data_IF_704499404301
#
_entry.id   IF_704499404301
#
_cell.length_a   1.000
_cell.length_b   1.000
_cell.length_c   1.000
_cell.angle_alpha   90.00
_cell.angle_beta   90.00
_cell.angle_gamma   90.00
#
_symmetry.space_group_name_H-M   'P 1'
#
loop_
_entity.id
_entity.type
_entity.pdbx_description
1 polymer ?
#
# COMPACT_ATOMS: atom_id res chain seq x y z
N UNK A 1 -27.12 2.20 -19.06
CA UNK A 1 -28.04 2.85 -19.58
C UNK A 1 -28.15 4.41 -18.54
N UNK A 2 -28.65 4.19 -17.71
CA UNK A 2 -28.88 4.88 -16.32
C UNK A 2 -27.89 6.15 -16.10
N UNK A 3 -26.39 5.63 -16.14
CA UNK A 3 -25.20 6.93 -16.10
C UNK A 3 -25.24 7.63 -17.52
N UNK A 4 -25.70 7.29 -18.36
CA UNK A 4 -25.59 8.08 -19.97
C UNK A 4 -26.43 8.95 -19.94
N UNK A 5 -27.61 9.09 -18.54
CA UNK A 5 -28.79 10.05 -19.15
C UNK A 5 -28.85 11.00 -17.55
N UNK A 6 -28.50 10.33 -16.87
CA UNK A 6 -27.98 11.48 -15.22
C UNK A 6 -26.96 12.53 -15.41
N UNK A 7 -27.52 13.59 -14.80
CA UNK A 7 -26.40 14.99 -14.98
C UNK A 7 -25.72 14.75 -13.80
N UNK A 8 -24.49 15.33 -14.39
CA UNK A 8 -23.10 15.00 -13.25
C UNK A 8 -23.23 16.21 -12.49
N UNK A 9 -22.85 15.85 -11.09
CA UNK A 9 -23.26 16.78 -10.26
C UNK A 9 -21.51 17.05 -9.94
N UNK A 10 -21.09 18.44 -10.21
CA UNK A 10 -19.36 18.89 -10.51
C UNK A 10 -19.00 18.87 -8.75
N UNK A 11 -20.01 19.23 -7.60
CA UNK A 11 -19.02 18.98 -6.24
C UNK A 11 -19.27 17.72 -6.15
N UNK A 12 -19.67 16.53 -6.54
CA UNK A 12 -19.81 14.81 -5.56
C UNK A 12 -18.44 13.86 -6.51
N UNK A 13 -18.01 13.67 -5.34
CA UNK A 13 -16.48 12.87 -4.98
C UNK A 13 -16.78 11.59 -4.87
N UNK A 14 -16.54 10.42 -5.50
CA UNK A 14 -16.79 9.57 -5.10
C UNK A 14 -15.11 8.34 -4.86
N UNK A 15 -15.10 8.38 -3.06
CA UNK A 15 -13.86 7.38 -3.10
C UNK A 15 -14.08 5.84 -3.13
N UNK A 16 -13.46 5.24 -3.32
CA UNK A 16 -12.76 3.55 -3.26
C UNK A 16 -11.63 3.36 -2.61
N UNK A 17 -11.44 2.31 -1.32
CA UNK A 17 -10.19 2.11 -1.18
C UNK A 17 -10.16 0.40 -1.06
N UNK A 18 -9.48 -0.32 -1.33
CA UNK A 18 -8.95 -1.29 -1.41
C UNK A 18 -10.36 -2.21 -1.44
N UNK A 19 -11.03 -1.87 -2.78
CA UNK A 19 -12.50 -2.53 -3.32
C UNK A 19 -13.60 -2.41 -1.85
N UNK A 20 -13.34 -1.53 -1.44
CA UNK A 20 -14.29 -0.91 -0.12
C UNK A 20 -14.19 -1.78 1.10
N UNK A 21 -13.16 -2.44 1.39
CA UNK A 21 -12.71 -3.10 2.08
C UNK A 21 -12.40 -2.11 3.46
N UNK A 22 -11.49 -1.00 3.26
CA UNK A 22 -11.36 -0.10 4.36
C UNK A 22 -11.65 1.61 3.62
N UNK A 23 -11.11 2.37 4.58
CA UNK A 23 -10.47 3.54 4.41
C UNK A 23 -9.73 4.48 4.73
N UNK A 24 -8.98 4.05 3.80
CA UNK A 24 -7.16 4.43 4.18
C UNK A 24 -6.95 4.53 2.67
N UNK A 25 -5.04 4.13 2.41
CA UNK A 25 -4.32 4.40 1.38
C UNK A 25 -4.80 6.08 0.68
N UNK A 26 -3.52 5.92 -0.39
CA UNK A 26 -3.55 7.56 -1.05
C UNK A 26 -5.44 8.39 -1.50
N UNK A 27 -6.49 7.68 -1.30
CA UNK A 27 -7.59 7.80 -1.64
C UNK A 27 -8.15 8.88 -0.45
N UNK A 28 -7.98 8.38 0.96
CA UNK A 28 -7.98 8.27 2.15
C UNK A 28 -6.96 9.98 2.55
N UNK A 29 -5.79 10.30 2.21
CA UNK A 29 -4.72 11.20 2.17
C UNK A 29 -5.75 12.53 1.19
N UNK A 30 -6.26 11.91 -0.15
CA UNK A 30 -6.49 12.95 -0.82
C UNK A 30 -7.92 13.35 -0.11
N UNK A 31 -8.93 12.74 0.43
CA UNK A 31 -9.96 13.13 1.05
C UNK A 31 -9.79 13.97 2.20
N UNK A 32 -8.73 13.66 3.22
CA UNK A 32 -8.56 14.54 4.27
C UNK A 32 -7.50 16.07 3.63
N UNK A 33 -7.26 15.90 2.79
CA UNK A 33 -6.61 17.27 2.40
C UNK A 33 -7.91 18.26 1.83
N UNK A 34 -8.66 17.26 1.03
CA UNK A 34 -10.05 18.12 0.58
C UNK A 34 -10.80 18.90 1.35
N UNK A 35 -10.58 17.73 2.53
CA UNK A 35 -11.82 18.27 3.58
C UNK A 35 -11.23 19.19 4.45
N UNK A 36 -9.84 19.27 4.68
CA UNK A 36 -9.38 20.21 5.23
C UNK A 36 -9.34 21.51 4.32
N UNK A 37 -9.69 21.87 2.85
CA UNK A 37 -9.81 22.75 1.96
C UNK A 37 -10.75 23.86 1.78
N UNK A 38 -11.51 22.58 1.28
CA UNK A 38 -12.76 22.56 0.97
C UNK A 38 -13.85 21.61 1.81
N UNK A 39 -15.48 22.72 2.41
CA UNK A 39 -16.23 21.46 2.56
C UNK A 39 -17.64 21.67 1.94
N UNK A 40 -17.54 22.23 0.78
CA UNK A 40 -18.24 22.85 -0.47
C UNK A 40 -18.56 21.07 -1.42
N UNK A 41 -17.92 20.20 -1.32
CA UNK A 41 -18.01 18.82 -1.69
C UNK A 41 -18.89 17.75 -0.99
N UNK A 42 -19.81 17.32 -2.17
CA UNK A 42 -20.36 15.53 -1.38
C UNK A 42 -19.72 14.74 -1.63
N UNK A 43 -18.90 14.30 -0.59
CA UNK A 43 -18.49 13.23 -0.47
C UNK A 43 -19.06 11.99 -0.36
N UNK A 44 -18.90 10.87 -0.82
CA UNK A 44 -19.45 9.86 -1.21
C UNK A 44 -18.21 8.49 -1.07
N UNK A 45 -17.83 7.89 0.23
CA UNK A 45 -17.04 6.83 0.75
C UNK A 45 -17.71 5.26 0.24
N UNK A 46 -17.05 4.40 -1.15
CA UNK A 46 -17.34 3.40 -0.76
C UNK A 46 -16.73 2.26 -0.05
N UNK A 47 -17.87 1.77 0.83
CA UNK A 47 -17.00 1.23 2.32
C UNK A 47 -18.54 -0.09 2.44
N UNK A 48 -17.45 -1.23 2.43
CA UNK A 48 -18.57 -2.51 3.06
C UNK A 48 -18.41 -2.78 4.08
N UNK A 49 -17.55 -2.41 4.93
CA UNK A 49 -17.76 -2.15 6.81
C UNK A 49 -18.63 -0.70 7.25
N UNK A 50 -19.65 -0.79 8.07
CA UNK A 50 -19.76 0.06 8.37
C UNK A 50 -17.84 1.31 9.48
N UNK A 51 -18.29 2.70 8.84
CA UNK A 51 -16.85 3.22 9.14
C UNK A 51 -17.95 4.56 9.36
N UNK A 52 -17.45 4.90 10.90
CA UNK A 52 -18.49 5.93 11.21
C UNK A 52 -17.28 7.23 10.59
N UNK A 53 -18.19 8.15 9.92
CA UNK A 53 -17.69 9.23 9.76
C UNK A 53 -18.52 10.25 10.47
N UNK A 54 -17.66 11.38 11.15
CA UNK A 54 -18.53 12.57 12.44
C UNK A 54 -18.71 13.73 11.43
N UNK A 55 -18.73 13.18 10.12
CA UNK A 55 -19.03 14.58 9.20
C UNK A 55 -20.60 14.00 8.63
N UNK A 56 -21.77 14.87 8.02
CA UNK A 56 -22.91 14.82 7.84
C UNK A 56 -22.85 15.08 6.57
N UNK A 57 -21.77 15.41 5.93
CA UNK A 57 -21.42 15.33 4.21
C UNK A 57 -21.20 14.34 3.76
N UNK A 58 -20.73 13.24 4.56
CA UNK A 58 -19.77 12.13 4.26
C UNK A 58 -20.77 11.38 4.05
N UNK A 59 -21.21 10.92 2.74
CA UNK A 59 -22.05 9.17 3.01
C UNK A 59 -21.31 8.33 2.76
N UNK A 60 -21.61 7.10 3.26
CA UNK A 60 -21.14 5.67 3.21
C UNK A 60 -22.24 4.82 2.51
N UNK A 61 -21.22 4.22 1.30
CA UNK A 61 -22.34 3.56 0.45
C UNK A 61 -21.50 2.17 0.35
N UNK A 62 -21.98 0.79 0.48
CA UNK A 62 -22.21 -0.66 0.76
C UNK A 62 -21.49 -0.67 -1.28
N UNK A 63 -20.84 -1.15 -1.75
CA UNK A 63 -19.84 -1.83 -2.94
C UNK A 63 -20.85 -2.63 -3.48
N UNK A 64 -21.56 -2.57 -4.85
CA UNK A 64 -22.29 -2.86 -5.85
C UNK A 64 -23.45 -3.20 -5.42
N UNK A 65 -24.07 -1.84 -4.07
CA UNK A 65 -25.45 -1.67 -4.16
C UNK A 65 -26.12 -0.54 -5.16
N UNK A 66 -27.41 -0.45 -5.12
CA UNK A 66 -28.24 0.49 -6.23
C UNK A 66 -27.71 1.79 -5.72
N UNK A 67 -27.70 2.24 -4.43
CA UNK A 67 -26.71 3.57 -4.42
C UNK A 67 -25.32 3.92 -4.93
N UNK A 68 -24.47 2.82 -4.16
CA UNK A 68 -22.91 2.29 -5.48
C UNK A 68 -23.62 3.32 -6.86
N UNK A 69 -23.72 2.49 -7.52
CA UNK A 69 -24.14 3.29 -9.24
C UNK A 69 -24.81 3.82 -9.30
N UNK A 70 -25.92 4.43 -8.11
CA UNK A 70 -26.38 5.83 -8.33
C UNK A 70 -25.32 7.47 -8.08
N UNK A 71 -24.46 6.96 -7.29
CA UNK A 71 -23.48 7.86 -6.74
C UNK A 71 -22.34 7.91 -8.32
N UNK A 72 -21.94 6.82 -8.64
CA UNK A 72 -20.71 6.55 -9.30
C UNK A 72 -21.82 7.45 -11.40
N UNK A 73 -22.60 7.24 -11.26
CA UNK A 73 -23.42 7.89 -11.98
C UNK A 73 -23.40 9.39 -12.40
N UNK A 74 -23.04 9.82 -10.75
CA UNK A 74 -23.35 11.29 -10.89
C UNK A 74 -22.31 12.05 -10.54
N UNK A 75 -21.29 11.54 -10.20
CA UNK A 75 -20.31 11.61 -9.78
C UNK A 75 -19.19 12.51 -10.50
N UNK A 76 -18.38 13.56 -10.40
CA UNK A 76 -18.23 14.70 -11.38
C UNK A 76 -16.14 13.70 -10.91
N UNK A 77 -15.99 13.41 -10.01
CA UNK A 77 -14.50 12.96 -9.65
C UNK A 77 -14.99 11.18 -9.00
N UNK A 78 -14.01 10.28 -9.54
CA UNK A 78 -13.85 9.28 -8.98
C UNK A 78 -12.38 8.65 -8.54
N UNK A 79 -12.37 8.54 -7.75
CA UNK A 79 -10.52 8.46 -7.11
C UNK A 79 -10.70 6.55 -6.00
N UNK A 80 -9.71 6.28 -6.69
CA UNK A 80 -9.74 4.58 -6.55
C UNK A 80 -8.32 4.37 -6.45
N UNK A 81 -8.03 2.98 -5.95
CA UNK A 81 -6.58 2.61 -5.64
C UNK A 81 -6.65 1.32 -6.17
N UNK A 82 -7.61 0.88 -6.85
CA UNK A 82 -8.02 -0.12 -7.20
C UNK A 82 -8.57 -0.38 -8.30
N UNK A 83 -10.10 -1.18 -9.24
CA UNK A 83 -10.38 -0.88 -10.41
C UNK A 83 -11.80 -0.97 -9.68
N UNK A 84 -12.96 -0.33 -10.21
CA UNK A 84 -14.15 -0.14 -10.45
C UNK A 84 -14.76 -1.63 -11.21
N UNK A 85 -15.49 -2.14 -11.21
CA UNK A 85 -15.97 -3.07 -11.84
C UNK A 85 -16.16 -2.76 -13.30
N UNK A 86 -15.34 -3.81 -14.62
CA UNK A 86 -15.13 -3.33 -15.95
C UNK A 86 -16.55 -3.24 -16.71
N UNK A 87 -17.50 -3.69 -16.20
CA UNK A 87 -19.12 -3.19 -16.79
C UNK A 87 -19.18 -2.09 -16.60
N UNK A 88 -18.76 -1.22 -15.11
CA UNK A 88 -19.01 0.48 -15.66
C UNK A 88 -18.78 1.26 -16.14
N UNK A 89 -20.25 1.99 -17.03
CA UNK A 89 -19.95 2.49 -18.07
C UNK A 89 -19.66 4.13 -16.94
N UNK A 90 -18.12 4.59 -17.13
CA UNK A 90 -18.16 6.44 -16.89
C UNK A 90 -18.80 7.27 -17.28
N UNK A 91 -19.26 7.94 -16.67
CA UNK A 91 -19.82 9.42 -17.50
C UNK A 91 -18.73 10.17 -18.38
N UNK A 92 -18.91 11.01 -19.37
CA UNK A 92 -17.96 11.86 -19.87
C UNK A 92 -17.72 12.59 -19.29
N UNK A 93 -18.37 13.16 -18.74
CA UNK A 93 -17.84 14.97 -17.51
C UNK A 93 -17.13 14.05 -16.35
N UNK A 94 -17.21 12.62 -16.02
CA UNK A 94 -16.26 12.43 -14.48
C UNK A 94 -15.14 12.15 -15.19
N UNK A 95 -14.31 12.55 -14.11
CA UNK A 95 -12.40 12.42 -14.04
C UNK A 95 -12.37 11.61 -13.35
N UNK A 96 -11.73 10.53 -13.87
CA UNK A 96 -11.04 9.63 -12.66
C UNK A 96 -9.65 9.58 -12.49
N UNK A 97 -9.41 9.57 -11.57
CA UNK A 97 -8.22 9.64 -10.92
C UNK A 97 -7.84 8.21 -10.84
N UNK A 98 -6.98 7.46 -11.07
CA UNK A 98 -6.11 6.30 -10.50
C UNK A 98 -4.79 6.44 -9.65
N UNK A 99 -5.20 5.80 -8.48
CA UNK A 99 -3.99 6.37 -7.29
C UNK A 99 -3.00 5.25 -7.72
N UNK A 100 -3.70 3.90 -7.72
CA UNK A 100 -2.70 2.67 -7.76
C UNK A 100 -2.51 2.41 -5.98
N UNK A 101 -1.64 1.08 -6.02
CA UNK A 101 -0.90 0.75 -4.70
C UNK A 101 0.10 0.30 -4.30
N UNK A 102 1.13 0.68 -5.53
CA UNK A 102 1.93 0.43 -4.93
C UNK A 102 3.18 0.47 -6.94
N UNK A 103 4.76 0.69 -6.38
CA UNK A 103 5.59 0.59 -7.41
C UNK A 103 5.86 -1.16 -7.59
N UNK A 104 5.86 -1.00 -9.39
CA UNK A 104 5.66 -2.08 -9.65
C UNK A 104 6.98 -2.83 -9.65
N UNK A 105 6.95 -3.95 -8.61
CA UNK A 105 8.02 -4.53 -8.25
C UNK A 105 8.21 -5.89 -9.36
N UNK A 106 7.29 -6.42 -9.59
CA UNK A 106 6.76 -7.92 -10.24
C UNK A 106 6.30 -7.66 -11.97
N UNK A 107 6.31 -8.19 -12.95
CA UNK A 107 5.57 -7.58 -14.20
C UNK A 107 4.33 -8.36 -13.48
N UNK A 108 3.83 -7.26 -14.41
CA UNK A 108 2.02 -7.19 -14.13
C UNK A 108 1.27 -7.43 -15.55
N UNK A 109 0.27 -7.50 -15.55
CA UNK A 109 -1.01 -7.67 -16.45
C UNK A 109 -0.41 -7.47 -18.01
N UNK A 110 0.19 -6.86 -19.15
CA UNK A 110 -0.01 -7.35 -20.37
C UNK A 110 1.82 -6.95 -20.34
N UNK A 111 2.90 -6.99 -19.37
CA UNK A 111 3.87 -7.30 -19.22
C UNK A 111 4.49 -9.22 -18.75
N UNK A 112 3.30 -9.92 -19.05
CA UNK A 112 3.25 -11.04 -18.07
C UNK A 112 2.62 -11.85 -19.49
N UNK A 113 3.46 -12.52 -20.02
CA UNK A 113 2.84 -13.77 -21.28
C UNK A 113 2.11 -14.74 -20.52
N UNK A 114 1.50 -15.52 -19.51
CA UNK A 114 0.63 -16.46 -18.77
C UNK A 114 0.27 -15.86 -17.42
N UNK A 115 -0.66 -16.13 -17.41
CA UNK A 115 -1.71 -14.85 -15.70
C UNK A 115 -1.69 -17.07 -15.39
N UNK A 116 -0.68 -17.60 -14.53
CA UNK A 116 -1.63 -18.90 -14.30
C UNK A 116 -2.60 -18.78 -12.43
N UNK A 117 -3.68 -19.39 -12.57
CA UNK A 117 -4.50 -19.47 -11.66
C UNK A 117 -5.50 -18.08 -12.34
N UNK A 118 -5.73 -17.73 -13.08
CA UNK A 118 -6.59 -16.76 -13.51
C UNK A 118 -7.23 -17.26 -15.20
N UNK A 119 -8.79 -16.81 -15.39
CA UNK A 119 -9.56 -17.20 -16.23
C UNK A 119 -8.83 -16.37 -17.35
N UNK A 120 -9.20 -17.33 -19.07
CA UNK A 120 -8.88 -16.18 -19.98
C UNK A 120 -9.04 -14.91 -20.08
N UNK A 121 -10.60 -14.63 -19.38
CA UNK A 121 -11.16 -13.50 -19.81
C UNK A 121 -10.49 -12.41 -18.84
N UNK A 122 -9.81 -12.42 -17.85
CA UNK A 122 -8.99 -11.38 -16.80
C UNK A 122 -8.51 -10.26 -17.38
N UNK A 123 -7.73 -10.93 -18.22
CA UNK A 123 -6.28 -9.39 -18.86
C UNK A 123 -7.47 -8.37 -19.56
N UNK A 124 -8.31 -9.36 -20.17
CA UNK A 124 -9.53 -8.20 -21.05
C UNK A 124 -10.18 -7.73 -20.26
N UNK A 125 -10.81 -8.19 -18.77
CA UNK A 125 -11.99 -7.51 -18.06
C UNK A 125 -10.76 -6.48 -16.95
N UNK A 126 -9.18 -6.57 -16.81
CA UNK A 126 -8.74 -5.42 -16.41
C UNK A 126 -8.38 -4.13 -17.34
N UNK A 127 -8.12 -4.86 -18.49
CA UNK A 127 -7.90 -3.55 -19.53
C UNK A 127 -8.74 -3.08 -19.86
N UNK A 128 -10.41 -3.25 -20.15
CA UNK A 128 -11.51 -2.75 -19.97
C UNK A 128 -11.81 -1.85 -18.66
N UNK A 129 -11.07 -1.67 -17.58
CA UNK A 129 -11.21 -1.03 -16.79
C UNK A 129 -10.14 0.00 -16.95
N UNK A 130 -9.04 -0.26 -16.84
CA UNK A 130 -8.02 0.55 -17.59
C UNK A 130 -8.36 2.03 -18.20
N UNK A 131 -9.17 1.76 -19.40
CA UNK A 131 -9.53 2.44 -20.48
C UNK A 131 -10.56 3.49 -19.71
N UNK A 132 -10.94 3.10 -18.57
CA UNK A 132 -11.98 4.53 -18.00
C UNK A 132 -11.09 5.48 -17.04
N UNK A 133 -10.00 5.38 -16.62
CA UNK A 133 -8.68 5.64 -15.96
C UNK A 133 -8.46 7.02 -17.22
N UNK A 134 -8.86 8.26 -16.23
CA UNK A 134 -8.08 9.57 -17.39
C UNK A 134 -6.99 10.01 -16.71
N UNK A 135 -6.53 9.95 -15.42
CA UNK A 135 -5.22 10.11 -14.80
C UNK A 135 -4.74 8.78 -14.37
N UNK A 136 -3.13 8.50 -13.89
CA UNK A 136 -3.29 7.45 -13.20
C UNK A 136 -1.59 8.18 -12.53
N UNK A 137 -1.68 7.86 -10.93
CA UNK A 137 -0.48 8.88 -10.48
C UNK A 137 0.60 7.80 -10.57
N UNK A 138 1.89 8.52 -10.37
CA UNK A 138 3.58 7.57 -10.51
C UNK A 138 4.51 8.56 -9.26
N UNK A 139 5.33 7.66 -8.58
CA UNK A 139 6.22 8.02 -7.84
C UNK A 139 7.41 7.73 -8.47
N UNK A 140 7.98 7.57 -9.48
CA UNK A 140 9.01 7.57 -10.50
C UNK A 140 9.00 7.45 -11.67
N UNK A 141 9.83 7.49 -12.76
CA UNK A 141 10.19 7.82 -14.13
C UNK A 141 10.18 5.87 -14.24
N UNK A 142 10.93 5.30 -12.89
CA UNK A 142 10.73 3.86 -13.58
C UNK A 142 9.27 3.61 -13.32
N UNK A 143 8.30 3.68 -12.15
CA UNK A 143 7.09 3.22 -12.22
C UNK A 143 6.13 3.49 -13.47
N UNK A 144 6.52 4.80 -14.10
CA UNK A 144 5.69 5.71 -15.06
C UNK A 144 6.38 4.47 -16.53
N UNK A 145 7.57 4.49 -16.56
CA UNK A 145 7.56 3.49 -17.68
C UNK A 145 6.54 2.15 -17.54
N UNK A 146 6.80 1.95 -16.96
CA UNK A 146 6.22 -0.30 -16.32
C UNK A 146 4.93 0.08 -16.40
N UNK A 147 4.07 1.17 -15.65
CA UNK A 147 2.58 1.30 -15.89
C UNK A 147 2.18 1.13 -17.21
N UNK A 148 3.04 2.09 -17.91
CA UNK A 148 2.78 2.68 -19.52
C UNK A 148 2.90 1.48 -20.12
N UNK A 149 3.81 0.19 -20.08
CA UNK A 149 3.65 -0.95 -20.80
C UNK A 149 2.23 -1.92 -20.24
N UNK A 150 2.66 -2.48 -18.77
CA UNK A 150 1.75 -3.37 -18.50
C UNK A 150 0.61 -2.79 -17.97
N UNK A 151 -0.29 -1.61 -17.87
CA UNK A 151 -1.28 -1.32 -18.50
C UNK A 151 -1.83 -0.32 -19.77
N UNK A 152 -0.81 -0.63 -21.02
CA UNK A 152 -0.88 -0.15 -22.36
C UNK A 152 -1.71 0.92 -22.15
N UNK A 153 -1.26 2.04 -20.97
CA UNK A 153 -2.31 3.22 -20.43
C UNK A 153 -1.30 4.43 -21.68
N UNK A 154 -1.97 4.92 -22.09
CA UNK A 154 -1.88 6.17 -22.79
C UNK A 154 -2.00 7.76 -22.44
N UNK A 155 -3.03 7.96 -21.52
CA UNK A 155 -3.64 8.86 -21.27
C UNK A 155 -2.43 9.53 -20.40
N UNK A 156 -2.54 10.48 -19.64
CA UNK A 156 -1.87 11.21 -18.71
C UNK A 156 -1.35 10.25 -16.83
N UNK A 157 0.04 10.58 -16.84
CA UNK A 157 0.43 9.97 -15.74
C UNK A 157 1.15 11.17 -15.28
N UNK A 158 0.20 11.15 -13.95
CA UNK A 158 0.98 12.34 -12.60
C UNK A 158 1.81 11.78 -12.11
N UNK A 159 2.87 12.43 -12.77
CA UNK A 159 4.31 11.97 -11.93
C UNK A 159 4.57 12.97 -10.58
N UNK A 160 3.89 12.72 -9.49
CA UNK A 160 3.80 13.26 -8.07
C UNK A 160 4.17 12.68 -7.15
N UNK A 161 4.62 11.78 -7.17
CA UNK A 161 4.59 10.81 -5.91
C UNK A 161 2.80 10.09 -5.09
N UNK A 162 2.88 9.35 -4.19
CA UNK A 162 1.91 8.45 -3.52
C UNK A 162 1.34 9.74 -2.45
N UNK A 163 0.25 9.78 -2.82
CA UNK A 163 -0.63 10.81 -1.40
C UNK A 163 -0.12 9.78 0.02
N UNK A 164 -0.28 8.58 -0.13
CA UNK A 164 -0.23 7.93 1.50
C UNK A 164 0.84 8.33 1.90
N UNK A 165 1.98 8.42 0.93
CA UNK A 165 3.94 8.42 1.28
C UNK A 165 4.09 10.01 1.74
N UNK A 166 2.67 10.89 1.50
CA UNK A 166 3.48 12.37 2.28
C UNK A 166 3.67 12.80 3.46
N UNK A 167 3.13 11.71 4.26
CA UNK A 167 3.68 11.72 6.09
C UNK A 167 4.75 11.63 6.18
N UNK A 168 5.66 11.41 5.19
CA UNK A 168 6.97 10.93 5.84
C UNK A 168 7.74 11.88 5.59
N UNK A 169 7.10 13.14 4.29
CA UNK A 169 7.97 14.66 4.35
C UNK A 169 7.71 15.66 5.44
N UNK A 170 6.19 15.53 6.11
CA UNK A 170 5.77 16.57 7.36
C UNK A 170 6.65 16.53 8.14
N UNK A 171 6.92 18.16 8.01
CA UNK A 171 7.83 18.97 9.12
C UNK A 171 7.84 19.33 10.32
N UNK A 172 6.08 19.06 10.16
CA UNK A 172 5.58 19.54 12.04
C UNK A 172 6.16 18.40 12.89
N UNK A 173 7.16 18.39 13.42
CA UNK A 173 7.77 17.43 14.56
C UNK A 173 6.46 17.42 15.57
N UNK A 174 6.26 18.30 15.85
CA UNK A 174 4.88 18.12 16.86
C UNK A 174 3.52 17.07 16.37
N UNK A 175 3.32 17.30 15.17
CA UNK A 175 2.46 16.67 14.60
C UNK A 175 2.72 15.20 14.46
N UNK A 176 4.23 14.82 14.54
CA UNK A 176 4.93 13.30 13.80
C UNK A 176 4.68 12.86 15.11
N UNK A 177 5.39 13.44 16.45
CA UNK A 177 5.34 12.92 17.82
C UNK A 177 4.18 12.38 18.20
N UNK A 178 3.09 13.33 18.00
CA UNK A 178 1.76 13.07 18.83
C UNK A 178 1.03 11.88 17.93
N UNK A 179 1.08 11.81 16.63
CA UNK A 179 0.70 10.66 15.56
C UNK A 179 1.61 9.01 16.34
N UNK A 180 2.53 9.51 16.43
CA UNK A 180 3.57 8.31 17.06
C UNK A 180 2.63 7.82 17.49
N UNK A 181 2.76 8.88 18.84
CA UNK A 181 2.26 8.41 20.16
C UNK A 181 1.00 7.29 20.53
N UNK A 182 0.13 8.06 19.39
CA UNK A 182 -1.30 7.58 19.60
C UNK A 182 -1.04 6.68 18.93
N UNK A 183 -0.47 5.81 18.06
CA UNK A 183 -0.31 4.46 16.91
C UNK A 183 0.33 3.76 17.82
N UNK A 184 1.42 3.83 18.87
CA UNK A 184 1.79 3.19 20.03
C UNK A 184 0.74 2.84 20.71
N UNK A 185 0.18 4.00 21.33
CA UNK A 185 -0.78 4.03 22.29
C UNK A 185 -1.95 2.66 21.94
N UNK A 186 -2.25 3.16 20.78
CA UNK A 186 -3.57 1.96 19.87
C UNK A 186 -3.12 0.67 19.89
N UNK A 187 -1.87 0.30 19.58
CA UNK A 187 -0.92 -0.82 19.98
C UNK A 187 -1.10 -1.54 20.91
N UNK A 188 -0.75 -0.82 22.13
CA UNK A 188 -0.40 -0.79 23.52
C UNK A 188 0.89 -1.55 23.82
N UNK A 189 1.98 -0.78 22.74
CA UNK A 189 3.53 -0.67 22.29
C UNK A 189 3.76 0.66 23.31
N UNK A 190 4.77 0.07 24.53
CA UNK A 190 5.68 1.40 25.81
C UNK A 190 6.53 1.63 24.99
N UNK A 191 6.52 3.33 25.18
CA UNK A 191 7.42 4.10 24.21
C UNK A 191 8.87 4.30 24.20
N UNK A 192 9.48 3.28 25.04
CA UNK A 192 10.87 3.10 24.82
C UNK A 192 10.89 1.92 24.21
N UNK A 193 10.26 1.05 23.43
CA UNK A 193 10.37 0.06 22.80
C UNK A 193 10.86 0.32 21.21
N UNK A 194 11.82 -0.15 20.52
CA UNK A 194 12.22 0.13 19.20
C UNK A 194 10.87 -0.90 18.60
N UNK A 195 10.97 -0.54 17.23
CA UNK A 195 9.74 -1.62 16.26
C UNK A 195 10.52 -2.32 15.17
N UNK A 196 10.35 -3.36 15.39
CA UNK A 196 9.99 -4.09 13.81
C UNK A 196 9.07 -4.73 13.27
N UNK A 197 8.82 -4.03 12.37
CA UNK A 197 7.97 -4.51 11.12
C UNK A 197 8.43 -5.91 10.28
N UNK A 198 7.41 -7.13 10.45
CA UNK A 198 7.63 -7.98 9.89
C UNK A 198 6.48 -8.26 8.80
N UNK A 199 6.97 -8.08 7.28
CA UNK A 199 5.73 -7.72 6.35
C UNK A 199 6.17 -8.42 5.25
N UNK A 200 5.83 -10.30 5.51
CA UNK A 200 6.01 -11.09 4.55
C UNK A 200 5.15 -11.13 3.19
N UNK A 201 6.03 -11.54 2.42
CA UNK A 201 4.94 -12.05 1.13
C UNK A 201 4.41 -12.92 0.78
N UNK A 202 3.20 -13.53 0.56
CA UNK A 202 2.57 -14.60 0.91
C UNK A 202 2.67 -15.77 -0.39
N UNK A 203 3.00 -17.15 -0.28
CA UNK A 203 3.47 -17.57 -1.28
C UNK A 203 2.28 -18.81 -1.74
N UNK A 204 1.79 -18.52 -3.02
CA UNK A 204 0.80 -19.20 -3.95
C UNK A 204 0.88 -20.18 -3.81
N UNK A 205 2.08 -21.01 -3.63
CA UNK A 205 2.32 -22.67 -3.37
C UNK A 205 2.40 -23.33 -2.18
N UNK A 206 1.83 -22.33 -0.83
CA UNK A 206 1.97 -23.07 0.39
C UNK A 206 0.49 -23.21 0.72
N UNK A 207 -0.47 -22.86 0.09
CA UNK A 207 -1.57 -23.51 0.05
C UNK A 207 -1.69 -25.04 0.33
N UNK A 208 -2.29 -25.14 1.51
CA UNK A 208 -3.19 -26.61 1.99
C UNK A 208 -4.08 -27.34 1.62
N UNK A 209 -3.76 -28.92 1.19
CA UNK A 209 -5.46 -29.06 0.67
C UNK A 209 -6.86 -29.35 1.75
N UNK A 210 -6.27 -28.64 2.74
CA UNK A 210 -7.47 -28.26 3.29
C UNK A 210 -8.13 -27.20 3.30
N UNK A 211 -7.71 -26.51 2.45
CA UNK A 211 -8.45 -24.68 2.28
C UNK A 211 -8.12 -23.69 3.82
N UNK A 212 -7.29 -24.12 4.52
CA UNK A 212 -7.01 -23.75 5.64
C UNK A 212 -5.54 -23.30 5.59
N UNK A 213 -5.47 -22.31 5.45
CA UNK A 213 -4.20 -21.54 5.40
C UNK A 213 -3.30 -21.33 6.89
N UNK A 214 -2.49 -22.31 6.52
CA UNK A 214 -1.32 -22.20 8.18
C UNK A 214 -0.37 -21.40 7.52
N UNK A 215 -0.24 -20.77 8.17
CA UNK A 215 1.28 -20.01 7.99
C UNK A 215 2.61 -20.28 8.83
N UNK A 216 2.82 -20.88 7.93
CA UNK A 216 4.32 -22.14 8.55
C UNK A 216 5.28 -20.29 8.41
N UNK A 217 5.26 -19.67 9.11
CA UNK A 217 6.32 -18.41 9.67
C UNK A 217 7.85 -19.37 9.25
N UNK A 218 8.32 -18.48 8.66
CA UNK A 218 9.67 -19.09 8.11
C UNK A 218 10.65 -18.41 9.64
N UNK A 219 10.46 -17.41 9.75
CA UNK A 219 10.86 -16.56 11.06
C UNK A 219 10.72 -17.46 11.85
N UNK A 220 11.70 -18.35 12.86
CA UNK A 220 11.38 -18.62 14.50
C UNK A 220 11.28 -17.47 15.66
N UNK A 221 10.01 -16.87 15.66
CA UNK A 221 9.77 -16.03 16.74
C UNK A 221 9.97 -15.89 18.34
N UNK A 222 10.49 -17.53 18.58
CA UNK A 222 11.11 -17.80 20.03
C UNK A 222 12.35 -17.06 20.27
N UNK A 223 12.98 -17.90 18.90
CA UNK A 223 14.69 -17.17 18.83
C UNK A 223 14.84 -15.58 18.79
N UNK A 224 13.92 -15.14 17.57
CA UNK A 224 13.23 -13.60 17.91
C UNK A 224 13.62 -12.93 19.02
N UNK A 225 12.19 -13.77 19.72
CA UNK A 225 12.30 -12.92 21.06
C UNK A 225 12.97 -13.09 22.29
N UNK A 226 14.10 -14.08 22.43
CA UNK A 226 14.91 -14.36 22.98
C UNK A 226 15.78 -13.53 22.96
N UNK A 227 16.73 -13.15 21.72
CA UNK A 227 17.34 -12.47 21.06
C UNK A 227 17.14 -11.02 21.09
N UNK A 228 16.37 -10.43 21.27
CA UNK A 228 15.46 -9.32 20.63
C UNK A 228 15.07 -8.71 22.02
N UNK A 229 13.60 -8.98 22.22
CA UNK A 229 12.57 -8.90 23.11
C UNK A 229 13.09 -7.61 23.86
N UNK A 230 14.48 -7.83 24.53
CA UNK A 230 14.80 -6.94 25.47
C UNK A 230 14.15 -5.50 25.08
N UNK A 231 14.60 -5.41 23.72
CA UNK A 231 14.76 -3.64 22.78
C UNK A 231 13.68 -3.59 22.39
N UNK A 232 13.48 -4.59 21.27
CA UNK A 232 12.57 -4.48 20.22
C UNK A 232 10.66 -4.92 20.96
N UNK A 233 10.18 -4.55 20.11
CA UNK A 233 8.57 -5.21 19.65
C UNK A 233 8.07 -5.51 17.83
N UNK A 234 7.96 -6.62 17.81
CA UNK A 234 7.83 -7.25 16.26
C UNK A 234 6.34 -7.09 16.28
N UNK A 235 6.02 -5.85 15.38
CA UNK A 235 4.90 -6.24 14.41
C UNK A 235 4.45 -7.02 13.54
N UNK A 236 3.79 -7.82 13.01
CA UNK A 236 3.43 -9.19 12.39
C UNK A 236 2.44 -8.44 11.47
N UNK A 237 2.62 -8.11 10.40
CA UNK A 237 1.63 -7.63 9.08
C UNK A 237 1.86 -9.02 7.88
N UNK A 238 0.82 -9.61 7.89
CA UNK A 238 0.44 -10.62 7.02
C UNK A 238 0.01 -10.39 5.72
N UNK A 239 -0.24 -11.17 4.68
CA UNK A 239 -0.90 -10.67 3.53
C UNK A 239 -2.31 -10.66 4.32
N UNK A 240 -3.62 -9.98 3.82
CA UNK A 240 -4.80 -9.78 4.49
C UNK A 240 -5.34 -11.35 4.45
N UNK A 241 -5.07 -12.25 2.97
CA UNK A 241 -5.88 -13.15 3.00
C UNK A 241 -5.69 -14.45 4.25
N UNK A 242 -5.15 -13.89 5.25
CA UNK A 242 -4.21 -14.99 5.98
C UNK A 242 -4.02 -14.94 7.36
N UNK A 243 -4.66 -13.47 7.45
CA UNK A 243 -4.55 -12.28 8.65
C UNK A 243 -5.40 -13.01 9.90
N UNK A 244 -6.68 -13.91 9.80
CA UNK A 244 -7.37 -14.78 10.49
C UNK A 244 -6.46 -16.10 11.13
N UNK A 245 -5.48 -16.34 10.10
CA UNK A 245 -5.15 -17.75 10.61
C UNK A 245 -3.65 -17.87 11.15
N UNK A 246 -3.19 -16.87 11.98
CA UNK A 246 -1.80 -16.64 12.42
C UNK A 246 -2.46 -17.01 14.17
N UNK A 247 -2.01 -17.79 14.95
CA UNK A 247 -1.90 -17.77 15.80
C UNK A 247 -0.61 -17.56 16.88
N UNK A 248 -0.77 -16.86 17.37
CA UNK A 248 0.20 -16.08 18.52
C UNK A 248 0.40 -16.89 20.03
N UNK A 249 1.16 -17.62 20.17
CA UNK A 249 1.43 -18.22 21.16
C UNK A 249 1.09 -17.07 22.89
N UNK A 250 0.67 -17.61 24.18
CA UNK A 250 0.48 -16.35 24.54
C UNK A 250 1.80 -16.03 25.67
N UNK A 251 3.04 -16.66 25.66
CA UNK A 251 4.37 -16.27 25.77
C UNK A 251 5.15 -15.14 24.42
N UNK A 252 4.59 -15.45 23.80
CA UNK A 252 5.26 -14.72 22.60
C UNK A 252 4.17 -13.19 22.64
N UNK A 253 3.11 -12.66 22.78
CA UNK A 253 2.33 -11.88 23.16
C UNK A 253 2.81 -10.62 23.52
N UNK A 254 3.58 -10.85 24.17
CA UNK A 254 4.66 -9.10 24.99
C UNK A 254 5.81 -8.56 23.87
N UNK A 255 6.28 -9.52 22.96
CA UNK A 255 6.95 -9.60 21.91
C UNK A 255 6.53 -8.68 20.61
N UNK A 256 5.23 -9.95 20.02
CA UNK A 256 4.80 -9.98 18.82
C UNK A 256 3.28 -9.15 18.81
N UNK A 257 3.31 -8.62 17.99
CA UNK A 257 1.87 -7.47 17.84
C UNK A 257 1.30 -7.86 16.15
N UNK A 258 0.12 -8.69 16.13
CA UNK A 258 -0.43 -9.09 15.52
C UNK A 258 -1.36 -7.65 14.58
N UNK A 259 -0.72 -7.11 13.58
CA UNK A 259 -1.05 -5.96 12.55
C UNK A 259 -2.05 -6.31 11.44
N UNK A 260 -2.16 -7.59 11.10
CA UNK A 260 -2.77 -7.35 9.64
C UNK A 260 -3.97 -6.74 9.24
N UNK A 261 -5.13 -6.79 10.59
CA UNK A 261 -6.01 -6.10 10.28
C UNK A 261 -5.91 -4.04 9.95
N UNK A 262 -4.56 -3.64 10.91
CA UNK A 262 -4.33 -2.14 10.86
C UNK A 262 -4.24 -1.32 9.59
N UNK A 263 -5.48 -0.72 9.36
CA UNK A 263 -6.05 -0.11 8.09
C UNK A 263 -4.93 0.55 7.28
N UNK A 264 -4.09 1.24 8.38
CA UNK A 264 -3.17 2.46 7.51
C UNK A 264 -2.13 1.97 7.71
N UNK A 265 -1.19 1.43 6.72
CA UNK A 265 0.18 1.41 6.51
C UNK A 265 1.01 2.11 6.42
N UNK A 266 0.70 2.78 6.21
CA UNK A 266 1.73 4.41 6.65
C UNK A 266 2.11 5.09 7.94
N UNK A 267 0.77 4.49 8.74
CA UNK A 267 1.00 4.74 10.36
C UNK A 267 1.98 3.49 10.79
N UNK A 268 1.99 2.19 10.29
CA UNK A 268 3.26 1.45 10.68
C UNK A 268 4.58 1.51 10.51
N UNK A 269 4.72 1.97 9.16
CA UNK A 269 6.09 2.76 8.86
C UNK A 269 6.40 3.75 9.55
N UNK A 270 5.45 4.61 9.77
CA UNK A 270 5.85 6.10 10.64
C UNK A 270 6.22 5.67 12.26
N UNK A 271 6.04 4.69 13.12
CA UNK A 271 6.31 4.10 14.17
C UNK A 271 7.33 2.59 13.89
N UNK A 272 7.71 2.37 12.86
CA UNK A 272 8.67 1.23 12.71
C UNK A 272 10.46 2.00 12.81
N UNK A 273 11.27 1.12 13.11
CA UNK A 273 12.45 1.34 13.12
C UNK A 273 13.42 0.75 12.60
N UNK A 274 12.87 -0.65 12.09
CA UNK A 274 13.95 -1.79 10.89
C UNK A 274 12.28 -2.29 10.22
N UNK A 275 12.25 -1.92 8.89
CA UNK A 275 11.39 -3.10 8.16
C UNK A 275 12.08 -4.37 7.89
N UNK A 276 11.58 -5.41 8.00
CA UNK A 276 12.28 -6.72 7.23
C UNK A 276 10.89 -6.96 6.39
N UNK A 277 11.14 -7.35 5.15
CA UNK A 277 10.04 -7.70 4.60
C UNK A 277 11.39 -9.06 3.13
N UNK A 278 10.23 -9.48 2.12
CA UNK A 278 10.86 -10.02 0.88
C UNK A 278 10.79 -9.69 -0.25
N UNK A 279 10.25 -10.01 -1.24
CA UNK A 279 9.40 -9.60 -2.55
C UNK A 279 8.46 -8.49 -2.83
N UNK A 280 8.50 -7.83 -1.81
CA UNK A 280 7.34 -7.11 -1.76
C UNK A 280 7.66 -5.74 -2.58
N UNK A 281 6.50 -4.93 -2.84
CA UNK A 281 6.80 -3.54 -3.37
C UNK A 281 6.64 -3.10 -1.89
N UNK A 282 6.36 -3.25 -0.59
CA UNK A 282 7.02 -2.44 0.83
C UNK A 282 7.87 -1.79 0.74
N UNK A 283 9.38 -2.65 0.32
CA UNK A 283 9.77 -1.50 0.04
C UNK A 283 10.36 -0.47 -0.07
N UNK A 284 9.38 0.39 -1.45
CA UNK A 284 9.28 0.88 -2.41
C UNK A 284 8.84 2.63 -1.40
N UNK A 285 7.79 1.87 -0.63
CA UNK A 285 6.85 2.71 -0.16
C UNK A 285 7.90 3.12 1.55
N UNK A 286 8.17 2.21 2.15
CA UNK A 286 9.06 2.14 3.33
C UNK A 286 10.78 2.77 3.08
N UNK A 287 10.91 2.90 1.92
CA UNK A 287 12.53 3.55 1.30
C UNK A 287 11.79 5.60 1.76
N UNK A 288 10.39 5.65 1.84
CA UNK A 288 10.50 7.14 2.09
C UNK A 288 10.71 7.54 3.21
N UNK A 289 10.87 6.91 4.71
CA UNK A 289 10.98 6.75 5.55
C UNK A 289 12.74 7.19 6.06
N UNK A 290 13.52 6.87 5.33
CA UNK A 290 14.67 6.61 4.89
C UNK A 290 15.26 5.47 5.88
N UNK A 291 14.94 4.92 6.89
CA UNK A 291 15.07 3.81 7.70
C UNK A 291 15.53 2.42 7.33
N UNK A 292 16.07 1.63 8.01
CA UNK A 292 16.40 0.39 7.44
C UNK A 292 15.56 -0.54 6.89
N UNK A 293 16.10 -1.34 5.80
CA UNK A 293 15.38 -2.25 5.00
C UNK A 293 15.96 -3.66 5.26
N UNK A 294 15.41 -4.61 5.61
CA UNK A 294 16.44 -5.98 5.55
C UNK A 294 15.34 -6.76 4.63
N UNK A 295 15.84 -7.68 4.11
CA UNK A 295 15.45 -8.81 3.31
C UNK A 295 15.26 -10.58 3.71
N UNK A 296 14.36 -11.05 4.15
CA UNK A 296 14.58 -12.13 4.57
C UNK A 296 13.78 -13.30 3.57
N UNK A 297 15.01 -13.61 2.58
CA UNK A 297 14.87 -14.28 1.58
C UNK A 297 15.38 -15.53 1.59
N UNK A 298 14.89 -16.48 2.93
CA UNK A 298 15.38 -17.84 2.97
C UNK A 298 14.84 -18.74 1.70
N UNK A 299 13.76 -17.95 0.68
CA UNK A 299 13.78 -19.19 -0.31
C UNK A 299 14.13 -18.49 -2.11
N UNK A 300 15.16 -17.72 -1.80
CA UNK A 300 15.38 -16.73 -3.00
C UNK A 300 15.46 -17.66 -4.45
N UNK A 301 16.51 -18.61 -4.30
CA UNK A 301 16.61 -19.40 -5.63
C UNK A 301 15.28 -20.10 -6.05
N UNK A 302 14.35 -20.65 -5.20
CA UNK A 302 12.79 -20.91 -5.49
C UNK A 302 12.15 -20.07 -5.88
N UNK A 303 12.14 -18.70 -5.13
CA UNK A 303 10.89 -17.21 -5.94
C UNK A 303 11.66 -16.92 -6.65
N UNK A 304 13.24 -17.02 -7.63
CA UNK A 304 13.43 -16.49 -8.73
C UNK A 304 12.90 -17.36 -10.02
N UNK A 305 13.05 -18.89 -9.91
CA UNK A 305 12.84 -19.27 -10.83
C UNK A 305 11.31 -19.89 -11.22
N UNK A 306 10.58 -19.75 -9.64
CA UNK A 306 8.78 -20.32 -10.32
C UNK A 306 7.97 -19.53 -9.78
N UNK A 307 8.44 -18.22 -9.63
CA UNK A 307 7.33 -17.13 -9.65
C UNK A 307 7.56 -15.94 -10.55
N UNK A 308 6.30 -14.95 -10.70
CA UNK A 308 6.60 -14.06 -11.99
C UNK A 308 7.87 -13.19 -11.83
N UNK A 309 8.34 -13.20 -12.66
CA UNK A 309 9.49 -12.47 -12.95
C UNK A 309 9.52 -10.80 -12.54
N UNK A 310 10.75 -10.31 -12.29
CA UNK A 310 10.69 -8.95 -11.73
C UNK A 310 11.38 -8.19 -12.54
N UNK A 311 10.85 -6.87 -12.96
CA UNK A 311 11.51 -5.91 -13.28
C UNK A 311 12.91 -5.26 -13.27
N UNK A 312 13.56 -5.80 -12.55
CA UNK A 312 14.89 -5.54 -12.54
C UNK A 312 15.75 -6.60 -11.83
N UNK A 313 17.11 -6.66 -11.26
CA UNK A 313 17.64 -7.99 -10.65
C UNK A 313 17.72 -7.18 -9.05
N UNK A 314 16.58 -8.12 -8.68
CA UNK A 314 16.70 -7.46 -7.13
C UNK A 314 17.95 -8.20 -6.33
N UNK A 315 18.69 -8.91 -6.46
CA UNK A 315 19.78 -8.82 -5.86
C UNK A 315 20.42 -7.57 -5.70
N UNK A 316 20.64 -7.15 -6.93
CA UNK A 316 21.83 -5.86 -7.30
C UNK A 316 21.13 -4.15 -7.09
N UNK A 317 19.64 -4.55 -6.68
CA UNK A 317 18.79 -3.26 -6.48
C UNK A 317 18.18 -2.94 -5.26
N UNK A 318 18.65 -4.26 -4.31
CA UNK A 318 17.82 -4.18 -2.91
C UNK A 318 18.76 -3.53 -2.12
N UNK A 319 17.93 -2.58 -1.40
CA UNK A 319 18.68 -1.13 -0.75
C UNK A 319 19.59 -1.62 0.61
N UNK A 320 19.30 -2.92 1.22
CA UNK A 320 19.82 -3.81 2.35
C UNK A 320 20.11 -5.14 2.00
N UNK A 321 20.68 -5.70 2.90
CA UNK A 321 20.86 -7.09 2.84
C UNK A 321 19.73 -7.95 2.52
N UNK A 322 20.32 -8.95 1.88
CA UNK A 322 19.49 -10.70 1.90
C UNK A 322 20.01 -11.62 2.64
N UNK A 323 19.33 -11.90 3.59
CA UNK A 323 19.43 -12.97 4.75
C UNK A 323 18.71 -14.00 4.63
N UNK A 324 19.69 -15.06 4.88
CA UNK A 324 18.41 -16.47 4.21
C UNK A 324 17.90 -17.05 5.87
N UNK A 325 18.62 -16.75 6.35
CA UNK A 325 18.11 -17.74 8.12
C UNK A 325 18.14 -16.72 9.14
N UNK A 326 17.39 -17.25 10.25
CA UNK A 326 17.36 -16.64 11.41
C UNK A 326 18.50 -15.59 12.47
N UNK A 327 19.72 -16.56 12.02
CA UNK A 327 20.75 -15.91 12.88
C UNK A 327 21.43 -14.77 11.86
N UNK A 328 21.52 -14.99 10.35
CA UNK A 328 21.82 -13.73 10.34
C UNK A 328 20.96 -12.53 9.93
N UNK A 329 19.31 -13.02 10.14
CA UNK A 329 18.41 -11.58 10.53
C UNK A 329 19.09 -10.89 11.98
N UNK A 330 18.69 -11.96 12.78
CA UNK A 330 19.45 -11.73 14.29
C UNK A 330 20.77 -10.62 13.88
N UNK A 331 21.78 -10.97 13.46
CA UNK A 331 22.98 -10.66 13.57
C UNK A 331 22.83 -9.26 12.99
N UNK A 332 22.03 -9.07 11.60
CA UNK A 332 21.47 -8.01 11.37
C UNK A 332 21.11 -6.99 12.06
N UNK A 333 20.07 -6.69 12.26
CA UNK A 333 19.20 -6.70 13.82
C UNK A 333 20.29 -5.74 14.16
N UNK A 334 20.90 -6.69 15.22
CA UNK A 334 21.97 -6.50 16.38
C UNK A 334 23.27 -5.01 15.52
N UNK A 335 23.77 -5.44 14.72
CA UNK A 335 24.43 -4.64 13.98
C UNK A 335 23.67 -3.81 13.21
N UNK A 336 22.63 -3.15 13.14
CA UNK A 336 21.87 -2.47 12.19
C UNK A 336 23.08 -1.40 11.84
N UNK A 337 23.33 -0.59 12.59
CA UNK A 337 24.26 0.82 12.40
C UNK A 337 25.53 0.56 10.94
N UNK A 338 25.89 -0.75 11.41
CA UNK A 338 26.89 -0.95 10.47
C UNK A 338 26.45 -1.28 9.38
N UNK A 339 24.87 -2.02 9.49
CA UNK A 339 24.18 -2.37 7.89
C UNK A 339 23.82 -1.47 7.69
N UNK A 340 23.34 0.05 7.78
CA UNK A 340 23.32 0.82 7.43
C UNK A 340 24.05 1.97 6.99
N UNK A 341 25.43 1.86 6.85
CA UNK A 341 26.87 2.56 6.97
C UNK A 341 27.09 1.73 5.59
N UNK A 342 26.88 0.60 5.43
CA UNK A 342 27.29 -0.30 4.62
C UNK A 342 26.68 -0.25 3.30
N UNK A 343 24.96 -0.28 3.05
CA UNK A 343 24.24 -0.06 2.25
C UNK A 343 23.67 1.52 2.00
N UNK A 344 24.36 2.36 2.55
CA UNK A 344 24.30 3.77 2.49
C UNK A 344 23.87 4.44 1.03
N UNK A 345 25.23 4.33 0.38
CA UNK A 345 25.30 4.60 -1.05
C UNK A 345 23.81 3.97 -2.18
N UNK A 346 23.81 2.03 -1.74
CA UNK A 346 23.07 1.54 -2.00
C UNK A 346 21.58 1.68 -2.11
N UNK A 347 21.34 2.39 -0.97
CA UNK A 347 20.10 2.82 -0.28
C UNK A 347 19.62 3.92 -0.72
N UNK A 348 20.45 5.13 -0.82
CA UNK A 348 20.61 6.52 -1.80
C UNK A 348 20.09 6.11 -3.49
N UNK A 349 20.55 5.19 -3.84
CA UNK A 349 20.13 4.90 -5.25
C UNK A 349 19.21 4.12 -5.77
N UNK A 350 18.67 3.26 -4.85
CA UNK A 350 17.72 3.08 -4.52
C UNK A 350 16.23 4.45 -4.35
N UNK A 351 16.60 4.89 -3.52
CA UNK A 351 15.35 5.83 -2.99
C UNK A 351 15.39 7.26 -4.11
N UNK A 352 16.54 7.43 -5.28
CA UNK A 352 16.71 8.12 -6.45
C UNK A 352 15.74 7.29 -7.16
N UNK A 353 15.91 6.25 -7.86
CA UNK A 353 15.26 5.41 -8.50
C UNK A 353 13.83 5.74 -8.78
N UNK A 354 13.49 5.38 -7.72
CA UNK A 354 11.97 4.73 -6.94
C UNK A 354 11.11 5.67 -6.65
N UNK A 355 11.95 6.30 -5.71
CA UNK A 355 11.01 7.89 -4.99
C UNK A 355 11.35 9.47 -5.74
N UNK A 356 11.24 9.38 -6.62
CA UNK A 356 11.88 9.99 -7.75
C UNK A 356 10.81 11.47 -7.39
N UNK A 357 9.65 11.41 -7.47
CA UNK A 357 8.62 12.31 -7.55
C UNK A 357 8.08 12.22 -5.87
N UNK A 358 8.44 11.44 -4.84
CA UNK A 358 8.24 11.61 -3.46
C UNK A 358 8.69 12.95 -2.94
N UNK A 359 7.43 13.97 -2.51
CA UNK A 359 8.19 15.20 -1.67
C UNK A 359 6.99 15.60 -0.84
N UNK A 360 5.99 14.53 -0.30
CA UNK A 360 5.10 15.19 1.19
C UNK A 360 3.97 16.46 0.32
N UNK A 361 3.72 16.08 -1.41
CA UNK A 361 2.42 17.61 -1.98
C UNK A 361 1.84 16.74 -2.91
N UNK A 362 1.79 15.66 -2.53
CA UNK A 362 1.33 14.67 -3.61
C UNK A 362 -0.33 14.92 -4.10
N UNK A 363 -1.11 14.56 -2.87
CA UNK A 363 -2.44 15.28 -2.34
C UNK A 363 -2.52 16.54 -2.77
N UNK A 364 -1.83 17.20 -2.13
CA UNK A 364 -2.14 18.71 -2.70
C UNK A 364 -2.08 19.46 -3.81
N UNK A 365 -1.14 18.56 -4.66
CA UNK A 365 -1.12 18.57 -5.96
C UNK A 365 -2.17 18.08 -6.70
N UNK A 366 -2.62 17.22 -6.52
CA UNK A 366 -4.31 17.02 -6.83
C UNK A 366 -5.35 17.66 -6.77
N UNK A 367 -5.35 18.31 -5.58
CA UNK A 367 -6.75 19.21 -5.02
C UNK A 367 -6.54 20.49 -5.79
N UNK A 368 -5.12 20.94 -5.89
CA UNK A 368 -4.77 21.89 -6.76
C UNK A 368 -5.04 21.73 -7.97
N UNK A 369 -5.05 21.04 -8.71
CA UNK A 369 -5.03 20.75 -10.42
C UNK A 369 -6.79 20.16 -10.42
N UNK A 370 -7.68 19.70 -10.02
CA UNK A 370 -8.78 19.07 -9.93
C UNK A 370 -9.90 19.75 -8.81
N UNK A 371 -9.13 20.78 -7.93
CA UNK A 371 -10.77 20.69 -7.34
C UNK A 371 -10.48 22.48 -7.14
N UNK A 372 -12.03 23.18 -7.39
CA UNK A 372 -11.85 24.88 -6.89
C UNK A 372 -11.94 25.11 -5.69
N UNK A 373 -10.79 24.89 -5.10
CA UNK A 373 -10.52 25.12 -3.33
C UNK A 373 -10.18 26.68 -3.78
N UNK A 374 -10.41 27.34 -2.76
CA UNK A 374 -10.27 28.85 -2.24
C UNK A 374 -8.93 29.16 -1.04
#
# INVERSE_FOLDING_TARGET
LIAKVMPVDKKMVVFESNIGKSVSDSPKVIYDCLKEKSHDYQIVWVNNKSFPFNDPNVKSVKRLSPAYFYYLSRAKFWINNQNFPYYLTKPNQTTYIQTWHGTPLKKMLNDVPIFEGRDEGYKDRVNTSIQSWDYLISPSPYATKHFKSAFNFKKDILEIGYPRNDLFYNQDENFIAQKTKKIKQKLGIASDKKIILYAPTFRDDEVSKSKKHIINLKMDLNKMKDQLGQEYILLLRPHIIISNAIYIEEHLKDFVVNVADYNEISDLYLITDICITDYSSIMFDFANTRKPLLFFTYDYEHYKEHLRGFYFDFKEMSPGPLLYNDNELINAIKNIDNINRTYANKYSAFYNEFCTFENGTSAQTIINRFFNVK
#
